data_IF_370036514650
#
_entry.id   IF_370036514650
#
_cell.length_a   1.000
_cell.length_b   1.000
_cell.length_c   1.000
_cell.angle_alpha   90.00
_cell.angle_beta   90.00
_cell.angle_gamma   90.00
#
_symmetry.space_group_name_H-M   'P 1'
#
loop_
_entity.id
_entity.type
_entity.pdbx_description
1 polymer ?
#
# COMPACT_ATOMS: atom_id res chain seq x y z
N UNK A 1 -66.84 -64.48 -12.16
CA UNK A 1 -66.39 -64.28 -13.10
C UNK A 1 -66.52 -62.39 -12.68
N UNK A 2 -65.58 -61.45 -12.86
CA UNK A 2 -65.81 -60.21 -12.20
C UNK A 2 -66.06 -60.00 -13.20
N UNK A 3 -67.41 -58.72 -13.73
CA UNK A 3 -67.79 -58.19 -14.48
C UNK A 3 -66.62 -57.71 -15.27
N UNK A 4 -66.19 -57.54 -16.60
CA UNK A 4 -65.18 -56.75 -17.10
C UNK A 4 -65.23 -55.17 -17.34
N UNK A 5 -66.57 -54.99 -17.07
CA UNK A 5 -67.17 -53.58 -16.81
C UNK A 5 -66.68 -52.81 -15.25
N UNK A 6 -66.71 -53.80 -14.50
CA UNK A 6 -66.54 -53.29 -12.72
C UNK A 6 -64.77 -53.51 -13.12
N UNK A 7 -64.04 -53.50 -13.63
CA UNK A 7 -62.50 -53.90 -13.65
C UNK A 7 -62.11 -52.63 -14.50
N UNK A 8 -62.88 -52.45 -15.22
CA UNK A 8 -62.28 -50.66 -16.45
C UNK A 8 -63.36 -49.32 -15.03
N UNK A 9 -63.80 -49.71 -14.54
CA UNK A 9 -64.66 -48.57 -13.48
C UNK A 9 -63.75 -48.26 -12.69
N UNK A 10 -63.40 -49.57 -11.80
CA UNK A 10 -62.18 -49.16 -10.86
C UNK A 10 -60.91 -48.81 -11.17
N UNK A 11 -60.16 -48.73 -12.69
CA UNK A 11 -59.20 -48.48 -13.47
C UNK A 11 -59.58 -46.84 -13.53
N UNK A 12 -60.79 -46.30 -14.36
CA UNK A 12 -60.60 -44.99 -14.14
C UNK A 12 -61.21 -44.44 -13.29
N UNK A 13 -61.30 -44.75 -12.25
CA UNK A 13 -61.48 -44.14 -10.75
C UNK A 13 -60.31 -44.26 -9.88
N UNK A 14 -59.26 -45.05 -10.00
CA UNK A 14 -57.73 -45.17 -9.77
C UNK A 14 -56.88 -44.00 -10.69
N UNK A 15 -56.98 -43.93 -11.77
CA UNK A 15 -56.65 -43.02 -12.77
C UNK A 15 -56.99 -41.36 -12.35
N UNK A 16 -58.40 -41.23 -12.14
CA UNK A 16 -59.30 -40.49 -11.84
C UNK A 16 -58.54 -39.50 -10.39
N UNK A 17 -58.33 -40.50 -9.19
CA UNK A 17 -57.84 -40.02 -7.79
C UNK A 17 -56.17 -39.67 -7.88
N UNK A 18 -55.15 -40.50 -8.62
CA UNK A 18 -54.27 -40.48 -9.34
C UNK A 18 -54.03 -38.56 -9.93
N UNK A 19 -54.94 -38.46 -10.63
CA UNK A 19 -54.50 -37.22 -11.53
C UNK A 19 -55.39 -36.25 -10.74
N UNK A 20 -56.41 -36.30 -10.10
CA UNK A 20 -56.48 -35.46 -8.21
C UNK A 20 -55.53 -34.92 -7.70
N UNK A 21 -54.88 -36.25 -7.44
CA UNK A 21 -53.45 -36.29 -6.28
C UNK A 21 -52.55 -35.59 -7.31
N UNK A 22 -52.24 -35.84 -8.13
CA UNK A 22 -50.98 -34.37 -8.67
C UNK A 22 -51.08 -33.59 -8.72
N UNK A 23 -52.59 -32.79 -9.24
CA UNK A 23 -53.43 -31.30 -8.85
C UNK A 23 -53.09 -30.97 -7.58
N UNK A 24 -53.92 -31.78 -6.82
CA UNK A 24 -53.53 -30.96 -5.75
C UNK A 24 -52.02 -30.69 -5.15
N UNK A 25 -51.24 -31.83 -5.11
CA UNK A 25 -49.77 -31.90 -5.37
C UNK A 25 -49.02 -30.34 -5.63
N UNK A 26 -49.71 -29.84 -6.93
CA UNK A 26 -49.23 -28.70 -7.72
C UNK A 26 -49.72 -27.54 -7.19
N UNK A 27 -50.75 -27.77 -6.45
CA UNK A 27 -51.55 -26.53 -6.21
C UNK A 27 -51.20 -26.36 -4.56
N UNK A 28 -49.99 -24.97 -3.86
CA UNK A 28 -50.15 -25.04 -2.35
C UNK A 28 -51.82 -24.63 -1.95
N UNK A 29 -52.37 -25.68 -1.74
CA UNK A 29 -53.74 -25.14 -1.05
C UNK A 29 -53.33 -24.36 0.12
N UNK A 30 -52.89 -24.99 1.12
CA UNK A 30 -52.41 -24.41 2.56
C UNK A 30 -51.97 -22.96 2.57
N UNK A 31 -51.17 -22.49 1.81
CA UNK A 31 -50.63 -21.42 1.41
C UNK A 31 -51.47 -20.36 1.03
N UNK A 32 -52.44 -20.78 0.37
CA UNK A 32 -53.49 -19.81 -0.38
C UNK A 32 -54.77 -19.90 1.09
N UNK A 33 -55.04 -20.75 1.36
CA UNK A 33 -55.78 -20.19 2.58
C UNK A 33 -55.00 -19.51 3.98
N UNK A 34 -54.02 -20.05 4.15
CA UNK A 34 -53.14 -18.76 4.99
C UNK A 34 -53.03 -17.42 4.57
N UNK A 35 -52.71 -17.34 2.77
CA UNK A 35 -53.23 -16.05 2.51
C UNK A 35 -54.24 -15.43 2.60
N UNK A 36 -55.56 -16.07 2.43
CA UNK A 36 -56.57 -15.47 2.23
C UNK A 36 -56.81 -15.59 3.89
N UNK A 37 -56.93 -16.22 4.45
CA UNK A 37 -56.83 -15.61 6.66
C UNK A 37 -56.32 -14.49 6.61
N UNK A 38 -55.07 -14.14 6.21
CA UNK A 38 -54.33 -12.47 6.75
C UNK A 38 -54.72 -11.79 5.60
N UNK A 39 -56.09 -11.64 4.77
CA UNK A 39 -56.64 -10.51 4.08
C UNK A 39 -55.89 -10.21 2.65
N UNK A 40 -55.22 -11.45 2.59
CA UNK A 40 -54.54 -11.21 1.10
C UNK A 40 -55.29 -11.84 -0.16
N UNK A 41 -55.78 -10.95 -0.94
CA UNK A 41 -56.34 -11.51 -2.06
C UNK A 41 -55.52 -12.19 -3.41
N UNK A 42 -55.07 -13.56 -3.20
CA UNK A 42 -54.66 -14.17 -4.22
C UNK A 42 -55.84 -15.03 -4.70
N UNK A 43 -55.36 -15.11 -6.31
CA UNK A 43 -56.30 -16.25 -6.72
C UNK A 43 -55.40 -17.77 -6.88
N UNK A 44 -55.84 -18.66 -6.94
CA UNK A 44 -55.26 -19.77 -6.88
C UNK A 44 -54.66 -20.44 -8.12
N UNK A 45 -54.87 -19.54 -9.20
CA UNK A 45 -54.54 -19.41 -10.54
C UNK A 45 -53.44 -18.91 -10.61
N UNK A 46 -52.98 -17.45 -9.52
CA UNK A 46 -51.90 -16.77 -9.33
C UNK A 46 -50.73 -17.64 -9.02
N UNK A 47 -51.06 -18.38 -7.85
CA UNK A 47 -50.14 -19.67 -7.32
C UNK A 47 -49.44 -20.47 -8.61
N UNK A 48 -50.15 -21.24 -9.17
CA UNK A 48 -50.02 -22.30 -10.05
C UNK A 48 -49.59 -21.16 -11.23
N UNK A 49 -49.85 -20.11 -11.68
CA UNK A 49 -48.86 -19.48 -12.82
C UNK A 49 -47.71 -18.95 -11.88
N UNK A 50 -47.43 -18.84 -10.93
CA UNK A 50 -45.73 -18.35 -10.09
C UNK A 50 -45.19 -19.54 -9.83
N UNK A 51 -45.63 -20.89 -10.07
CA UNK A 51 -45.28 -22.55 -10.06
C UNK A 51 -44.55 -22.76 -11.60
N UNK A 52 -45.72 -22.13 -12.79
CA UNK A 52 -45.10 -22.81 -13.69
C UNK A 52 -43.77 -21.81 -14.47
N UNK A 53 -44.24 -20.08 -13.66
CA UNK A 53 -42.74 -19.32 -14.18
C UNK A 53 -41.39 -19.64 -13.23
N UNK A 54 -41.29 -20.45 -12.54
CA UNK A 54 -40.33 -21.57 -11.68
C UNK A 54 -40.13 -20.45 -10.47
N UNK A 55 -41.10 -19.84 -9.97
CA UNK A 55 -41.11 -18.46 -9.18
C UNK A 55 -41.78 -20.21 -7.84
N UNK A 56 -40.98 -19.89 -6.46
CA UNK A 56 -41.61 -20.66 -5.36
C UNK A 56 -42.82 -19.71 -4.86
N UNK A 57 -44.05 -20.21 -4.57
CA UNK A 57 -44.95 -19.45 -4.01
C UNK A 57 -44.63 -18.95 -2.84
N UNK A 58 -44.32 -19.98 -1.74
CA UNK A 58 -43.85 -19.60 -0.72
C UNK A 58 -43.06 -18.57 -0.22
N UNK A 59 -42.39 -18.31 -1.05
CA UNK A 59 -41.11 -17.02 -1.16
C UNK A 59 -41.52 -15.52 -1.52
N UNK A 60 -43.20 -15.60 -2.18
CA UNK A 60 -43.61 -14.56 -2.48
C UNK A 60 -44.40 -14.17 -1.52
N UNK A 61 -45.57 -15.10 -0.92
CA UNK A 61 -47.06 -14.57 -0.37
C UNK A 61 -46.18 -14.87 1.08
N UNK A 62 -45.48 -15.40 1.90
CA UNK A 62 -45.12 -15.27 3.10
C UNK A 62 -44.75 -14.05 3.38
N UNK A 63 -43.54 -13.61 2.60
CA UNK A 63 -43.47 -11.99 3.15
C UNK A 63 -44.70 -11.28 2.38
N UNK A 64 -45.54 -11.08 1.47
CA UNK A 64 -46.92 -10.67 1.18
C UNK A 64 -47.71 -10.52 2.48
N UNK A 65 -47.91 -11.71 3.03
CA UNK A 65 -48.69 -12.12 4.12
C UNK A 65 -48.47 -11.34 5.35
N UNK A 66 -47.30 -10.83 5.60
CA UNK A 66 -46.47 -10.34 6.46
C UNK A 66 -46.32 -8.60 6.53
N UNK A 67 -46.71 -8.45 5.18
CA UNK A 67 -46.80 -6.58 4.53
C UNK A 67 -47.89 -6.31 4.82
N UNK A 68 -49.03 -7.31 4.81
CA UNK A 68 -50.58 -6.87 4.36
C UNK A 68 -50.92 -6.51 5.92
N UNK A 69 -50.36 -7.49 7.15
CA UNK A 69 -50.48 -7.80 8.80
C UNK A 69 -49.89 -6.88 9.31
N UNK A 70 -48.84 -5.76 8.69
CA UNK A 70 -47.85 -4.80 9.17
C UNK A 70 -48.91 -3.41 8.42
N UNK A 71 -49.85 -3.78 7.57
CA UNK A 71 -50.38 -2.31 7.23
C UNK A 71 -49.99 -1.93 5.90
N UNK A 72 -48.93 -2.80 5.38
CA UNK A 72 -48.75 -2.01 3.73
C UNK A 72 -49.11 -2.44 2.51
N UNK A 73 -49.59 -1.76 2.01
CA UNK A 73 -50.36 -2.00 0.85
C UNK A 73 -49.59 -2.57 -0.36
N UNK A 74 -48.80 -3.83 -0.52
CA UNK A 74 -47.67 -4.56 -1.81
C UNK A 74 -48.78 -5.31 -2.89
N UNK A 75 -48.20 -5.06 -3.83
CA UNK A 75 -48.58 -5.62 -5.01
C UNK A 75 -47.90 -6.93 -5.53
N UNK A 76 -48.79 -8.18 -5.17
CA UNK A 76 -47.85 -9.29 -5.89
C UNK A 76 -47.23 -9.49 -6.95
N UNK A 77 -47.52 -8.73 -8.09
CA UNK A 77 -46.64 -9.04 -9.34
C UNK A 77 -45.67 -7.94 -9.07
N UNK A 78 -45.56 -7.15 -8.11
CA UNK A 78 -43.74 -6.64 -7.70
C UNK A 78 -43.14 -7.32 -7.47
N UNK A 79 -43.90 -8.05 -5.89
CA UNK A 79 -42.91 -9.29 -5.08
C UNK A 79 -42.38 -9.94 -6.52
N UNK A 80 -43.36 -10.70 -7.54
CA UNK A 80 -43.15 -11.73 -8.11
C UNK A 80 -42.23 -11.58 -9.06
N UNK A 81 -41.80 -10.03 -9.59
CA UNK A 81 -40.97 -9.53 -10.40
C UNK A 81 -39.61 -9.11 -9.91
N UNK A 82 -39.35 -8.56 -8.97
CA UNK A 82 -38.30 -8.60 -7.76
C UNK A 82 -37.83 -10.22 -7.26
N UNK A 83 -38.91 -11.38 -7.04
CA UNK A 83 -37.74 -12.53 -6.81
C UNK A 83 -37.02 -12.87 -8.16
N UNK A 84 -38.09 -12.72 -9.62
CA UNK A 84 -37.73 -13.22 -11.13
C UNK A 84 -36.58 -12.20 -11.36
N UNK A 85 -35.95 -11.21 -10.86
CA UNK A 85 -34.68 -10.45 -11.15
C UNK A 85 -33.82 -10.64 -10.04
N UNK A 86 -34.00 -11.81 -8.97
CA UNK A 86 -32.86 -12.77 -8.52
C UNK A 86 -32.98 -11.66 -7.19
N UNK A 87 -33.78 -10.75 -6.64
CA UNK A 87 -33.69 -9.97 -5.10
C UNK A 87 -34.70 -10.93 -4.43
N UNK A 88 -34.26 -10.78 -3.02
CA UNK A 88 -34.83 -11.21 -1.96
C UNK A 88 -36.23 -10.84 -1.48
N UNK A 89 -37.47 -11.23 -1.78
CA UNK A 89 -38.14 -10.65 -1.31
C UNK A 89 -38.67 -10.72 0.40
N UNK A 90 -38.08 -11.12 1.45
CA UNK A 90 -38.69 -11.60 2.53
C UNK A 90 -37.63 -10.23 2.93
N UNK A 91 -36.15 -10.33 2.94
CA UNK A 91 -35.28 -8.95 3.28
C UNK A 91 -36.26 -7.73 2.23
N UNK A 92 -36.43 -7.19 1.71
CA UNK A 92 -37.31 -6.14 0.94
C UNK A 92 -38.47 -6.05 2.31
N UNK A 93 -39.32 -7.10 2.12
CA UNK A 93 -40.33 -6.56 3.33
C UNK A 93 -40.19 -6.47 4.17
N UNK A 94 -39.22 -6.80 5.01
CA UNK A 94 -38.92 -6.64 6.23
C UNK A 94 -37.81 -5.59 6.24
N UNK A 95 -37.26 -4.97 5.85
CA UNK A 95 -37.21 -3.66 5.27
C UNK A 95 -38.45 -2.41 5.75
N UNK A 96 -38.87 -2.42 4.53
CA UNK A 96 -40.21 -2.06 4.56
C UNK A 96 -41.21 -1.74 5.47
N UNK A 97 -41.33 -2.92 6.24
CA UNK A 97 -42.05 -2.70 7.81
C UNK A 97 -41.64 -2.09 8.77
N UNK A 98 -39.84 -2.53 8.49
CA UNK A 98 -38.74 -1.90 9.69
C UNK A 98 -38.84 -0.09 9.41
N UNK A 99 -38.77 0.14 8.17
CA UNK A 99 -39.09 1.71 7.60
C UNK A 99 -40.54 2.41 8.04
N UNK A 100 -41.25 1.63 7.90
CA UNK A 100 -42.87 1.86 8.12
C UNK A 100 -42.67 1.91 9.66
N UNK A 101 -42.09 1.03 10.25
CA UNK A 101 -42.49 1.60 11.87
C UNK A 101 -40.99 2.61 12.75
N UNK A 102 -40.29 3.02 11.66
CA UNK A 102 -39.07 4.07 11.62
C UNK A 102 -39.65 5.55 11.36
N UNK A 103 -40.80 5.46 10.52
CA UNK A 103 -41.36 6.95 9.96
C UNK A 103 -40.65 7.01 8.93
N UNK A 104 -39.64 6.38 8.53
CA UNK A 104 -39.28 6.50 7.54
C UNK A 104 -39.18 5.98 5.93
N UNK A 105 -39.56 7.25 4.94
CA UNK A 105 -39.76 6.60 3.53
C UNK A 105 -39.28 6.44 2.74
N UNK A 106 -39.43 4.63 2.53
CA UNK A 106 -39.04 4.27 1.92
C UNK A 106 -40.24 3.42 1.15
N UNK A 107 -40.19 3.60 -0.29
CA UNK A 107 -40.91 3.32 -1.05
C UNK A 107 -40.47 1.62 -2.06
N UNK A 108 -41.27 0.53 -2.37
CA UNK A 108 -40.81 -0.40 -2.71
C UNK A 108 -39.61 -0.88 -3.97
N UNK A 109 -40.41 0.29 -4.74
CA UNK A 109 -39.24 0.22 -5.84
C UNK A 109 -37.49 0.88 -5.23
N UNK A 110 -37.68 1.68 -4.59
CA UNK A 110 -36.67 2.19 -3.75
C UNK A 110 -35.39 1.11 -3.09
N UNK A 111 -36.84 0.40 -2.54
CA UNK A 111 -35.99 -0.84 -1.84
C UNK A 111 -35.53 -1.80 -2.61
N UNK A 112 -36.61 -2.55 -3.49
CA UNK A 112 -36.08 -3.21 -4.38
C UNK A 112 -34.69 -3.22 -5.33
N UNK A 113 -34.63 -1.63 -5.60
CA UNK A 113 -33.26 -0.92 -6.54
C UNK A 113 -31.82 -1.59 -5.27
N UNK A 114 -32.22 -0.98 -4.17
CA UNK A 114 -31.20 -1.01 -3.27
C UNK A 114 -30.78 -2.67 -2.90
N UNK A 115 -31.73 -3.46 -3.06
CA UNK A 115 -31.71 -5.19 -3.19
C UNK A 115 -31.19 -5.68 -4.00
N UNK A 116 -31.38 -5.29 -5.52
CA UNK A 116 -30.89 -5.88 -6.21
C UNK A 116 -29.30 -5.05 -6.67
N UNK A 117 -29.06 -3.97 -6.15
CA UNK A 117 -27.68 -3.61 -6.34
C UNK A 117 -26.48 -4.00 -5.36
N UNK A 118 -27.25 -5.29 -4.46
CA UNK A 118 -26.17 -6.35 -3.41
C UNK A 118 -26.56 -5.59 -2.63
N UNK A 119 -27.07 -5.12 -2.12
CA UNK A 119 -26.83 -4.42 -0.49
C UNK A 119 -28.33 -4.79 0.66
N UNK A 120 -27.90 -4.95 1.61
CA UNK A 120 -28.80 -5.16 2.85
C UNK A 120 -29.91 -4.06 3.29
N UNK A 121 -30.89 -3.91 2.41
CA UNK A 121 -31.92 -2.80 2.78
C UNK A 121 -32.14 -2.91 3.72
N UNK A 122 -32.33 -3.92 4.79
CA UNK A 122 -32.46 -3.72 6.20
C UNK A 122 -31.92 -3.54 7.10
N UNK A 123 -30.56 -3.99 6.82
CA UNK A 123 -29.22 -3.32 7.79
C UNK A 123 -29.26 -1.92 7.22
N UNK A 124 -29.74 -1.53 6.13
CA UNK A 124 -29.56 0.04 6.07
C UNK A 124 -30.81 0.97 6.71
N UNK A 125 -32.26 0.03 6.49
CA UNK A 125 -33.14 0.93 7.54
C UNK A 125 -32.84 0.88 8.84
N UNK A 126 -31.92 -0.15 9.30
CA UNK A 126 -31.93 -0.27 10.56
C UNK A 126 -30.30 1.26 11.31
N UNK A 127 -29.16 0.87 10.58
CA UNK A 127 -28.17 1.66 10.56
C UNK A 127 -29.49 3.36 10.40
N UNK A 128 -30.38 3.68 9.53
CA UNK A 128 -30.53 4.93 9.64
C UNK A 128 -31.14 5.55 11.28
N UNK A 129 -31.67 4.12 11.91
CA UNK A 129 -32.34 4.52 12.90
C UNK A 129 -31.25 4.49 13.97
N UNK A 130 -30.68 3.13 13.78
CA UNK A 130 -29.57 3.30 15.19
C UNK A 130 -27.99 3.49 14.57
N UNK A 131 -27.58 4.53 14.44
CA UNK A 131 -25.98 5.04 14.12
C UNK A 131 -24.89 3.53 14.82
N UNK A 132 -24.22 3.72 13.62
CA UNK A 132 -23.34 2.22 13.69
C UNK A 132 -22.02 2.88 14.02
N UNK A 133 -21.24 2.81 14.78
CA UNK A 133 -19.86 3.08 15.46
C UNK A 133 -18.72 2.23 14.08
N UNK A 134 -18.08 3.00 13.72
CA UNK A 134 -16.84 1.79 12.77
C UNK A 134 -15.82 2.26 13.03
N UNK A 135 -14.66 1.80 12.99
CA UNK A 135 -13.42 1.95 13.69
C UNK A 135 -12.50 1.91 12.13
N UNK A 136 -11.47 3.01 12.31
CA UNK A 136 -10.17 3.06 11.45
C UNK A 136 -8.95 2.40 11.86
N UNK A 137 -8.66 1.63 11.28
CA UNK A 137 -7.32 0.77 11.53
C UNK A 137 -6.30 1.96 12.08
N UNK A 138 -5.42 1.63 12.61
CA UNK A 138 -4.11 2.29 13.13
C UNK A 138 -3.68 3.74 12.11
N UNK A 139 -3.56 4.63 11.72
CA UNK A 139 -3.18 5.92 11.22
C UNK A 139 -1.68 6.45 11.34
N UNK A 140 -1.15 5.69 11.07
CA UNK A 140 0.49 6.67 11.25
C UNK A 140 0.93 7.79 10.11
N UNK A 141 1.23 8.89 10.66
CA UNK A 141 1.89 10.05 9.84
C UNK A 141 2.58 10.94 10.87
N UNK A 142 3.20 11.64 10.31
CA UNK A 142 4.49 12.56 10.78
C UNK A 142 4.44 13.60 10.99
N UNK A 143 4.75 14.29 11.81
CA UNK A 143 4.12 15.89 11.87
C UNK A 143 5.68 16.96 11.96
N UNK A 144 5.69 17.90 11.10
CA UNK A 144 6.31 18.26 10.95
C UNK A 144 8.10 18.87 11.64
N UNK A 145 7.41 18.45 13.12
CA UNK A 145 9.08 18.17 13.97
C UNK A 145 9.76 16.65 14.18
N UNK A 146 9.42 15.81 12.73
CA UNK A 146 9.33 14.96 12.10
C UNK A 146 9.43 13.43 13.13
N UNK A 147 8.51 13.32 14.25
CA UNK A 147 7.56 12.62 14.72
C UNK A 147 6.95 11.77 14.51
N UNK A 148 6.66 10.28 14.46
CA UNK A 148 5.62 9.95 14.30
C UNK A 148 4.53 9.84 15.01
N UNK A 149 2.95 9.88 14.46
CA UNK A 149 1.79 9.85 15.48
C UNK A 149 0.67 9.37 14.50
N UNK A 150 0.98 8.44 16.13
CA UNK A 150 -0.62 6.95 15.47
C UNK A 150 -1.36 7.15 16.17
N UNK A 151 -2.30 7.64 14.96
CA UNK A 151 -3.84 7.78 15.78
C UNK A 151 -4.98 7.09 15.48
N UNK A 152 -5.84 6.30 16.40
CA UNK A 152 -6.87 5.58 16.02
C UNK A 152 -8.59 6.41 15.80
N UNK A 153 -9.43 6.20 15.45
CA UNK A 153 -10.82 6.99 15.41
C UNK A 153 -11.70 5.94 15.05
N UNK A 154 -12.45 6.11 16.01
CA UNK A 154 -14.18 5.99 15.86
C UNK A 154 -15.10 6.87 15.36
N UNK A 155 -15.84 6.35 14.53
CA UNK A 155 -17.02 7.25 13.18
C UNK A 155 -17.85 6.50 13.51
N UNK A 156 -18.62 7.30 14.03
CA UNK A 156 -20.74 7.43 13.99
C UNK A 156 -20.53 7.47 12.82
N UNK A 157 -21.50 6.31 11.93
CA UNK A 157 -22.05 6.77 11.18
C UNK A 157 -23.37 6.38 11.03
N UNK A 158 -24.49 7.32 10.27
CA UNK A 158 -25.56 6.75 10.00
C UNK A 158 -25.92 6.61 8.05
N UNK A 159 -26.87 5.69 8.15
CA UNK A 159 -27.31 4.82 6.47
C UNK A 159 -28.38 6.24 6.50
N UNK A 160 -28.37 6.64 4.92
CA UNK A 160 -28.69 8.36 4.28
C UNK A 160 -29.43 6.76 2.81
N UNK A 161 -30.72 6.75 3.26
CA UNK A 161 -31.42 5.73 2.54
C UNK A 161 -31.33 6.16 1.08
N UNK A 162 -31.21 7.56 0.75
CA UNK A 162 -31.29 8.17 -0.21
C UNK A 162 -30.19 8.13 -1.54
N UNK A 163 -29.01 7.94 -0.35
CA UNK A 163 -27.93 7.67 -1.50
C UNK A 163 -27.17 6.43 -1.53
N UNK A 164 -28.12 5.33 -0.85
CA UNK A 164 -27.76 4.10 -0.77
C UNK A 164 -27.38 3.46 -2.19
N UNK A 165 -28.24 3.50 -3.30
CA UNK A 165 -27.94 3.55 -4.74
C UNK A 165 -27.02 4.12 -4.96
N UNK A 166 -25.74 4.18 -5.40
CA UNK A 166 -24.69 4.71 -6.38
C UNK A 166 -23.70 5.03 -4.99
N UNK A 167 -23.94 5.60 -3.68
CA UNK A 167 -23.30 5.66 -2.75
C UNK A 167 -21.94 4.81 -2.58
N UNK A 168 -20.78 5.43 -1.96
CA UNK A 168 -20.03 4.29 -1.60
C UNK A 168 -20.15 3.73 -0.46
N UNK A 169 -19.13 3.11 -0.18
CA UNK A 169 -19.14 1.85 0.70
C UNK A 169 -19.00 2.77 2.25
N UNK A 170 -18.67 1.77 3.61
CA UNK A 170 -18.05 2.26 5.08
C UNK A 170 -16.25 2.54 4.28
N UNK A 171 -15.88 1.55 3.58
CA UNK A 171 -14.71 1.42 3.44
C UNK A 171 -14.09 2.86 3.26
N UNK A 172 -15.07 3.39 2.16
CA UNK A 172 -14.23 4.96 1.48
C UNK A 172 -14.34 5.59 2.66
N UNK A 173 -15.14 5.64 3.56
CA UNK A 173 -15.59 6.58 5.03
C UNK A 173 -14.49 6.55 6.19
N UNK A 174 -13.85 4.88 5.78
CA UNK A 174 -12.45 4.72 6.73
C UNK A 174 -11.64 5.07 5.76
N UNK A 175 -10.91 5.21 4.63
CA UNK A 175 -9.92 5.51 3.78
C UNK A 175 -10.12 7.21 3.98
N UNK A 176 -11.04 7.58 3.46
CA UNK A 176 -11.10 9.76 3.94
C UNK A 176 -11.13 9.72 5.03
N UNK A 177 -11.35 9.31 6.11
CA UNK A 177 -10.92 9.72 7.99
C UNK A 177 -9.54 9.29 7.86
N UNK A 178 -9.47 8.59 7.62
CA UNK A 178 -7.47 8.13 7.75
C UNK A 178 -6.94 9.42 6.94
N UNK A 179 -7.03 9.35 5.77
CA UNK A 179 -6.41 11.07 4.67
C UNK A 179 -6.89 12.06 6.13
N UNK A 180 -7.73 12.04 6.09
CA UNK A 180 -7.89 13.26 6.90
C UNK A 180 -6.97 13.63 8.26
N UNK A 181 -6.98 12.35 8.39
CA UNK A 181 -5.86 12.55 9.76
C UNK A 181 -4.18 12.65 9.37
N UNK A 182 -4.41 11.99 8.63
CA UNK A 182 -2.92 11.84 8.20
C UNK A 182 -2.15 13.47 7.70
N UNK A 183 -3.37 14.02 6.97
CA UNK A 183 -3.47 15.54 6.57
C UNK A 183 -3.41 16.62 7.87
N UNK A 184 -4.17 16.18 8.61
CA UNK A 184 -3.98 17.06 10.33
C UNK A 184 -2.88 16.94 11.00
N UNK A 185 -2.35 15.67 11.17
CA UNK A 185 -0.76 15.51 11.45
C UNK A 185 0.16 15.89 10.74
N UNK A 186 0.34 15.67 9.44
CA UNK A 186 1.03 16.44 9.09
C UNK A 186 1.66 17.76 8.29
N UNK A 187 0.24 18.50 8.65
CA UNK A 187 0.45 19.84 8.80
C UNK A 187 -0.06 19.85 10.59
N UNK A 188 0.18 19.67 11.73
CA UNK A 188 1.00 20.04 12.93
C UNK A 188 2.36 20.30 13.17
N UNK A 189 2.60 21.73 13.76
CA UNK A 189 3.72 22.17 13.49
C UNK A 189 4.86 21.17 14.78
N UNK A 190 4.36 20.59 15.69
CA UNK A 190 4.35 19.80 16.50
C UNK A 190 3.72 18.13 16.83
N UNK A 191 4.02 17.29 17.30
CA UNK A 191 3.27 16.03 17.82
C UNK A 191 2.73 15.96 18.82
N UNK A 192 3.01 17.24 19.91
CA UNK A 192 2.54 18.11 21.29
C UNK A 192 1.28 18.38 21.09
N UNK A 193 1.31 19.28 20.07
CA UNK A 193 -0.43 20.10 20.03
C UNK A 193 -1.47 18.82 19.38
N UNK A 194 -0.88 18.11 18.68
CA UNK A 194 -2.44 17.18 18.13
C UNK A 194 -1.91 15.74 19.42
N UNK A 195 -1.62 16.02 20.52
CA UNK A 195 -1.75 15.18 21.36
C UNK A 195 -2.23 16.41 22.59
N UNK A 196 -2.52 17.71 22.30
CA UNK A 196 -3.10 17.89 23.96
C UNK A 196 -4.43 18.41 23.01
N UNK A 197 -4.75 18.38 21.82
CA UNK A 197 -6.06 18.77 21.70
C UNK A 197 -6.15 17.54 20.12
N UNK A 198 -6.89 16.45 20.49
CA UNK A 198 -7.24 15.64 19.43
C UNK A 198 -8.20 15.57 18.66
N UNK A 199 -9.21 16.39 19.21
CA UNK A 199 -10.67 16.94 18.93
C UNK A 199 -10.55 18.10 17.86
N UNK A 200 -9.46 18.87 17.71
CA UNK A 200 -9.20 19.57 17.03
C UNK A 200 -9.16 18.50 15.38
N UNK A 201 -8.50 17.18 15.30
CA UNK A 201 -8.41 16.41 14.51
C UNK A 201 -10.05 15.85 13.60
N UNK A 202 -11.02 15.82 14.46
CA UNK A 202 -12.34 15.51 14.60
C UNK A 202 -12.55 16.34 14.15
N UNK A 203 -13.06 17.78 14.49
CA UNK A 203 -13.26 19.04 14.07
C UNK A 203 -12.76 19.10 12.36
N UNK A 204 -11.82 19.21 11.69
CA UNK A 204 -11.10 19.47 10.80
C UNK A 204 -11.59 18.22 9.85
N UNK A 205 -11.44 17.07 10.34
CA UNK A 205 -11.51 16.29 9.44
C UNK A 205 -13.61 16.06 9.06
N UNK A 206 -13.86 16.52 10.36
CA UNK A 206 -15.64 16.57 9.46
C UNK A 206 -16.09 17.89 8.96
N UNK A 207 -15.47 18.99 9.50
CA UNK A 207 -15.56 20.13 8.21
C UNK A 207 -15.07 19.68 6.71
N UNK A 208 -14.24 18.79 6.11
CA UNK A 208 -14.21 18.36 4.65
C UNK A 208 -15.09 17.64 4.26
N UNK A 209 -16.13 17.51 4.82
CA UNK A 209 -17.83 16.94 4.19
C UNK A 209 -17.71 15.38 3.23
N UNK A 210 -16.62 14.18 4.24
CA UNK A 210 -16.22 13.58 3.48
C UNK A 210 -17.31 12.56 3.31
N UNK A 211 -18.33 12.94 3.85
CA UNK A 211 -19.65 12.17 3.29
C UNK A 211 -20.21 12.19 2.33
N UNK A 212 -19.58 13.55 1.27
CA UNK A 212 -19.47 13.60 0.03
C UNK A 212 -19.75 12.39 -0.79
N UNK A 213 -20.97 11.52 -1.83
CA UNK A 213 -20.73 10.55 -2.27
C UNK A 213 -20.84 9.35 -1.49
N UNK A 214 -21.19 9.38 -0.63
CA UNK A 214 -21.23 8.20 0.21
C UNK A 214 -22.85 7.94 0.72
N UNK A 215 -22.54 6.58 0.86
CA UNK A 215 -24.11 5.89 1.29
C UNK A 215 -24.28 6.15 2.56
N UNK A 216 -23.72 6.97 3.66
CA UNK A 216 -23.70 6.77 5.00
C UNK A 216 -23.66 8.74 5.24
N UNK A 217 -23.57 8.75 6.23
CA UNK A 217 -23.75 10.41 6.93
C UNK A 217 -22.75 10.42 7.88
N UNK A 218 -21.94 11.05 8.21
CA UNK A 218 -21.10 10.81 9.22
C UNK A 218 -21.60 11.96 10.39
N UNK A 219 -21.91 11.19 11.59
CA UNK A 219 -22.26 12.39 12.82
C UNK A 219 -21.31 12.81 13.68
N UNK A 220 -20.58 11.81 14.14
CA UNK A 220 -19.06 12.37 14.79
C UNK A 220 -18.05 11.53 14.32
N UNK A 221 -16.80 11.90 14.99
CA UNK A 221 -15.52 11.36 14.57
C UNK A 221 -14.94 11.70 15.69
N UNK A 222 -14.57 10.78 16.44
CA UNK A 222 -14.06 10.71 18.13
C UNK A 222 -12.58 10.24 17.76
N UNK A 223 -11.27 10.36 18.17
CA UNK A 223 -10.33 10.15 18.57
C UNK A 223 -10.03 9.52 19.65
N UNK A 224 -9.91 8.14 19.26
CA UNK A 224 -10.29 6.53 20.20
C UNK A 224 -8.70 6.82 21.08
N UNK A 225 -7.78 6.72 19.94
CA UNK A 225 -6.25 6.55 21.10
C UNK A 225 -5.19 7.37 19.96
N UNK A 226 -3.98 8.08 20.55
CA UNK A 226 -3.27 8.61 19.82
C UNK A 226 -1.62 8.14 20.79
N UNK A 227 -1.12 7.55 19.86
CA UNK A 227 0.39 7.12 20.61
C UNK A 227 1.27 7.62 19.97
N UNK A 228 2.63 8.37 20.62
CA UNK A 228 3.93 8.71 19.91
C UNK A 228 4.92 7.54 19.08
N UNK A 229 4.68 7.69 17.84
CA UNK A 229 5.58 6.91 17.69
C UNK A 229 7.15 7.16 17.61
N UNK A 230 8.12 6.93 16.45
CA UNK A 230 9.17 6.85 16.42
C UNK A 230 9.76 8.20 15.95
N UNK A 231 10.79 8.38 16.46
CA UNK A 231 11.46 9.86 15.19
C UNK A 231 12.20 9.74 14.16
N UNK A 232 11.26 10.02 13.01
CA UNK A 232 11.80 10.10 11.85
C UNK A 232 12.86 10.69 11.84
N UNK A 233 12.34 11.92 11.98
CA UNK A 233 13.28 12.84 11.38
C UNK A 233 14.93 12.81 11.97
N UNK A 234 15.18 12.08 13.14
CA UNK A 234 16.36 11.88 14.06
C UNK A 234 16.96 10.54 13.33
N UNK A 235 15.93 9.55 13.08
CA UNK A 235 16.74 8.22 12.12
C UNK A 235 16.84 8.73 10.65
N UNK A 236 16.47 9.76 9.61
CA UNK A 236 16.88 10.19 8.51
C UNK A 236 18.24 11.07 8.80
N UNK A 237 18.08 12.20 9.36
CA UNK A 237 19.70 12.68 9.81
C UNK A 237 20.59 11.89 10.10
N UNK A 238 20.51 10.54 11.10
CA UNK A 238 21.53 9.76 11.34
C UNK A 238 21.79 8.92 9.78
N UNK A 239 21.05 8.53 9.53
CA UNK A 239 20.93 7.60 7.70
C UNK A 239 21.66 8.68 6.55
N UNK A 240 21.23 9.56 6.71
CA UNK A 240 22.03 10.99 5.91
C UNK A 240 23.47 10.60 6.39
N UNK A 241 24.20 11.26 7.52
CA UNK A 241 25.36 11.08 7.95
C UNK A 241 25.75 10.23 7.73
N UNK A 242 25.27 9.03 7.64
CA UNK A 242 26.16 7.47 7.53
C UNK A 242 26.44 7.30 5.93
N UNK A 243 25.47 8.45 5.08
CA UNK A 243 25.57 8.08 3.90
C UNK A 243 26.81 8.89 3.46
N UNK A 244 26.56 10.09 4.42
CA UNK A 244 28.00 10.89 3.84
C UNK A 244 29.09 10.78 4.21
N UNK A 245 29.23 9.87 5.50
CA UNK A 245 30.26 8.85 5.86
C UNK A 245 30.94 8.44 4.46
N UNK A 246 29.83 7.64 4.03
CA UNK A 246 30.25 6.26 3.17
C UNK A 246 30.58 6.77 1.41
N UNK A 247 30.03 7.69 1.01
CA UNK A 247 30.41 9.11 0.34
C UNK A 247 32.05 9.41 0.59
N UNK A 248 32.10 10.26 1.79
CA UNK A 248 33.67 10.36 1.65
C UNK A 248 34.90 9.45 2.24
N UNK A 249 33.98 8.42 2.21
CA UNK A 249 34.77 6.93 2.29
C UNK A 249 35.39 6.39 1.30
N UNK A 250 34.52 6.14 0.26
CA UNK A 250 34.77 6.08 -1.31
C UNK A 250 35.72 7.07 -1.99
N UNK A 251 35.20 8.31 -1.80
CA UNK A 251 36.28 9.31 -2.25
C UNK A 251 37.68 9.40 -1.94
N UNK A 252 37.98 8.99 -0.63
CA UNK A 252 39.14 9.02 -0.03
C UNK A 252 39.96 7.86 -0.55
N UNK A 253 38.90 6.86 -0.20
CA UNK A 253 39.79 5.62 -1.42
C UNK A 253 40.37 5.73 -2.53
N UNK A 254 39.05 6.40 -3.38
CA UNK A 254 39.57 6.75 -4.67
C UNK A 254 40.85 7.77 -4.78
N UNK A 255 40.61 8.59 -4.19
CA UNK A 255 42.09 9.09 -4.45
C UNK A 255 43.14 8.50 -3.91
N UNK A 256 43.40 7.84 -2.84
CA UNK A 256 44.41 6.68 -2.58
C UNK A 256 44.73 6.04 -3.56
N UNK A 257 43.77 4.82 -4.20
CA UNK A 257 44.00 4.98 -5.36
C UNK A 257 44.45 5.16 -6.63
N UNK A 258 44.33 6.35 -6.76
CA UNK A 258 44.80 7.29 -7.96
C UNK A 258 46.46 7.71 -7.64
N UNK A 259 46.39 8.17 -6.42
CA UNK A 259 47.57 8.66 -5.69
C UNK A 259 48.25 7.66 -6.24
N UNK A 260 48.50 6.28 -5.89
CA UNK A 260 49.35 4.61 -5.73
C UNK A 260 49.35 4.41 -7.87
N UNK A 261 48.48 4.76 -8.29
CA UNK A 261 48.59 4.75 -9.82
C UNK A 261 49.04 5.87 -10.45
N UNK A 262 49.36 7.26 -9.76
CA UNK A 262 50.09 8.25 -10.48
C UNK A 262 51.67 7.69 -9.71
N UNK A 263 51.82 7.37 -8.44
CA UNK A 263 52.81 6.67 -8.47
C UNK A 263 53.62 6.35 -8.88
N UNK A 264 53.12 4.61 -9.35
CA UNK A 264 53.71 3.57 -10.12
C UNK A 264 53.63 4.29 -11.90
N UNK A 265 52.93 4.84 -12.60
CA UNK A 265 53.45 5.44 -13.59
C UNK A 265 55.02 6.10 -13.70
N UNK A 266 54.59 7.21 -12.70
CA UNK A 266 55.90 7.42 -12.27
C UNK A 266 57.51 6.82 -12.30
N UNK A 267 57.09 5.69 -11.45
CA UNK A 267 57.97 4.72 -11.30
C UNK A 267 58.64 4.27 -12.97
N UNK A 268 57.48 3.56 -13.33
CA UNK A 268 57.61 3.40 -14.53
C UNK A 268 58.53 4.39 -15.70
N UNK A 269 57.95 5.03 -15.41
CA UNK A 269 58.53 6.67 -16.65
C UNK A 269 60.20 6.65 -15.96
N UNK A 270 60.24 6.93 -14.41
CA UNK A 270 61.46 6.55 -14.16
C UNK A 270 62.31 5.11 -14.85
N UNK A 271 61.82 4.34 -15.12
CA UNK A 271 62.41 3.02 -15.48
C UNK A 271 62.77 3.46 -16.88
N UNK A 272 62.01 3.62 -17.53
CA UNK A 272 61.75 3.97 -18.95
C UNK A 272 63.13 4.94 -19.26
N UNK A 273 62.82 6.03 -18.60
CA UNK A 273 63.98 6.94 -19.10
C UNK A 273 65.45 6.40 -18.46
N UNK A 274 65.80 5.67 -17.41
CA UNK A 274 66.75 5.03 -17.05
C UNK A 274 67.34 3.79 -17.93
N UNK A 275 66.49 2.99 -18.68
CA UNK A 275 66.35 1.92 -19.84
C UNK A 275 67.03 2.98 -21.23
N UNK A 276 66.74 4.24 -21.35
CA UNK A 276 67.07 4.95 -22.45
C UNK A 276 68.41 5.62 -22.09
N UNK A 277 68.63 5.74 -20.77
CA UNK A 277 70.12 6.41 -20.61
C UNK A 277 71.11 5.23 -20.40
N UNK A 278 70.59 4.07 -19.88
CA UNK A 278 71.91 3.10 -20.35
C UNK A 278 72.07 2.39 -21.97
N UNK A 279 70.49 2.86 -22.76
CA UNK A 279 70.53 2.49 -24.52
C UNK A 279 71.71 3.30 -24.52
N UNK A 280 71.44 4.55 -23.94
CA UNK A 280 72.34 5.17 -25.05
C UNK A 280 73.93 5.36 -24.36
N UNK A 281 74.33 5.15 -23.46
CA UNK A 281 75.79 4.52 -22.73
C UNK A 281 76.07 3.56 -23.39
N UNK A 282 75.34 2.46 -23.76
CA UNK A 282 75.98 1.08 -24.37
C UNK A 282 76.09 1.66 -26.27
N UNK A 283 75.46 2.57 -26.75
CA UNK A 283 75.94 2.71 -28.09
C UNK A 283 77.66 3.85 -28.16
N UNK A 284 77.48 4.55 -26.86
CA UNK A 284 79.47 5.24 -26.67
C UNK A 284 80.52 4.18 -26.98
N UNK A 285 80.48 2.93 -26.75
CA UNK A 285 81.32 2.09 -26.62
C UNK A 285 81.67 1.60 -27.82
N UNK A 286 80.30 1.49 -28.59
CA UNK A 286 79.94 0.52 -29.90
C UNK A 286 80.56 1.81 -30.81
N UNK A 287 80.32 2.68 -30.60
CA UNK A 287 80.81 4.09 -31.82
C UNK A 287 82.21 4.57 -31.68
N UNK A 288 82.56 3.93 -30.41
CA UNK A 288 84.24 3.83 -29.74
C UNK A 288 85.10 3.05 -30.82
N UNK A 289 84.36 2.03 -30.38
CA UNK A 289 84.90 0.87 -31.12
C UNK A 289 85.07 0.74 -33.14
N UNK A 290 84.06 1.98 -33.22
CA UNK A 290 83.79 1.83 -34.70
C UNK A 290 84.77 2.89 -34.85
N UNK A 291 85.34 4.15 -34.43
CA UNK A 291 85.90 5.22 -34.43
C UNK A 291 87.36 4.51 -34.50
N UNK A 292 87.98 3.80 -33.81
CA UNK A 292 89.37 2.68 -33.92
C UNK A 292 89.31 1.96 -35.05
N UNK A 293 88.32 1.30 -35.34
CA UNK A 293 88.97 0.21 -36.44
C UNK A 293 88.59 1.65 -37.80
N UNK A 294 88.31 2.64 -37.69
CA UNK A 294 88.25 3.74 -38.85
C UNK A 294 89.20 4.76 -38.95
N UNK A 295 90.26 3.69 -38.07
CA UNK A 295 91.59 4.63 -37.72
C UNK A 295 91.74 6.43 -37.16
N UNK A 296 90.15 6.89 -36.69
CA UNK A 296 90.00 7.98 -36.55
C UNK A 296 90.18 8.46 -34.90
N UNK A 297 90.99 7.29 -34.10
CA UNK A 297 91.48 7.85 -32.90
C UNK A 297 92.02 6.88 -32.54
N UNK A 298 93.23 7.58 -32.31
CA UNK A 298 94.88 6.40 -31.97
C UNK A 298 94.45 6.24 -30.05
N UNK A 299 95.27 4.99 -30.43
CA UNK A 299 95.17 4.35 -29.06
C UNK A 299 95.49 5.16 -27.68
N UNK A 300 96.19 6.03 -27.99
CA UNK A 300 96.75 7.31 -26.73
C UNK A 300 95.38 7.81 -26.68
N UNK A 301 94.91 8.36 -27.27
CA UNK A 301 93.66 9.45 -27.34
C UNK A 301 92.53 8.58 -26.25
N UNK A 302 92.71 7.42 -26.32
CA UNK A 302 91.31 6.34 -26.21
C UNK A 302 91.70 5.89 -24.28
N UNK A 303 93.27 5.97 -24.08
CA UNK A 303 93.63 5.91 -23.28
C UNK A 303 93.41 7.62 -21.90
N UNK A 304 93.72 8.46 -22.96
CA UNK A 304 93.30 9.53 -22.21
C UNK A 304 92.15 10.12 -21.75
N UNK A 305 91.09 9.54 -22.61
CA UNK A 305 89.44 10.09 -22.14
C UNK A 305 89.32 8.79 -21.00
N UNK A 306 89.83 7.86 -20.86
CA UNK A 306 89.62 6.86 -20.24
C UNK A 306 89.96 7.44 -18.71
N UNK A 307 91.35 7.97 -18.66
CA UNK A 307 91.70 8.88 -17.33
C UNK A 307 90.94 10.06 -16.75
N UNK A 308 90.44 10.97 -18.10
CA UNK A 308 89.41 11.88 -17.67
C UNK A 308 88.22 11.41 -17.16
N UNK A 309 87.35 10.14 -17.79
CA UNK A 309 86.53 9.36 -17.35
C UNK A 309 86.67 9.09 -15.89
N UNK A 310 87.62 8.87 -15.29
CA UNK A 310 88.16 8.16 -14.21
C UNK A 310 88.40 9.41 -13.55
N UNK A 311 88.60 10.40 -13.55
CA UNK A 311 88.52 11.30 -12.23
C UNK A 311 87.45 12.22 -12.69
N UNK A 312 86.62 12.03 -13.45
CA UNK A 312 84.99 12.52 -13.38
C UNK A 312 84.22 11.90 -12.72
N UNK A 313 84.29 10.59 -12.56
CA UNK A 313 83.72 9.59 -11.72
C UNK A 313 84.12 9.72 -10.45
N UNK A 314 85.47 10.36 -9.79
CA UNK A 314 86.22 10.20 -8.78
C UNK A 314 85.44 11.27 -8.27
N UNK A 315 85.60 12.87 -8.85
CA UNK A 315 84.88 13.87 -8.53
C UNK A 315 83.45 13.89 -8.17
N UNK A 316 82.34 12.83 -8.89
CA UNK A 316 81.28 13.30 -8.72
C UNK A 316 81.17 11.62 -7.34
N UNK A 317 81.97 11.00 -7.43
CA UNK A 317 81.70 10.56 -5.78
C UNK A 317 82.04 11.01 -4.57
N UNK A 318 83.41 11.53 -4.46
CA UNK A 318 83.93 12.97 -3.66
C UNK A 318 82.03 13.85 -3.45
N UNK A 319 81.62 14.38 -4.45
CA UNK A 319 80.41 15.73 -4.38
C UNK A 319 78.99 14.94 -3.86
N UNK A 320 78.78 13.54 -4.07
CA UNK A 320 77.80 12.69 -3.74
C UNK A 320 78.31 12.48 -1.92
N UNK A 321 79.37 12.16 -1.17
CA UNK A 321 79.82 11.96 -0.45
C UNK A 321 79.33 13.12 0.57
N UNK A 322 79.67 14.54 0.05
CA UNK A 322 79.09 15.72 0.91
C UNK A 322 77.86 15.84 0.68
N UNK A 323 77.40 15.40 -0.42
CA UNK A 323 75.70 15.52 -0.20
C UNK A 323 75.29 15.10 0.88
N UNK A 324 75.17 13.63 1.30
CA UNK A 324 74.72 12.87 2.09
C UNK A 324 74.81 13.26 3.66
N UNK A 325 76.23 13.69 3.92
CA UNK A 325 76.78 14.22 4.97
C UNK A 325 75.59 15.52 5.58
N UNK A 326 75.86 16.26 4.43
CA UNK A 326 74.52 17.47 4.98
C UNK A 326 73.45 17.08 5.08
N UNK A 327 72.50 16.17 5.12
CA UNK A 327 71.07 15.32 5.36
C UNK A 327 71.24 15.02 6.38
N UNK A 328 72.11 14.71 7.14
CA UNK A 328 71.81 14.53 8.57
C UNK A 328 71.90 15.30 9.66
N UNK A 329 71.16 15.83 9.96
CA UNK A 329 70.35 17.11 10.88
C UNK A 329 69.60 16.29 11.82
N UNK A 330 69.93 15.94 12.76
CA UNK A 330 68.43 15.57 13.79
C UNK A 330 67.52 16.79 14.08
N UNK A 331 66.60 16.49 13.51
CA UNK A 331 64.80 17.65 13.87
C UNK A 331 64.92 16.87 15.46
N UNK A 332 65.23 18.09 15.90
CA UNK A 332 64.61 17.86 17.47
C UNK A 332 63.22 17.77 17.80
N UNK A 333 62.84 16.60 18.09
CA UNK A 333 61.23 16.71 18.08
C UNK A 333 60.65 17.46 19.42
N UNK A 334 59.95 18.29 19.20
CA UNK A 334 59.40 19.23 20.61
C UNK A 334 58.58 18.38 20.72
N UNK A 335 58.40 17.32 21.88
CA UNK A 335 56.84 17.48 22.34
C UNK A 335 56.38 18.21 22.80
N UNK A 336 54.89 18.05 23.23
CA UNK A 336 54.09 19.57 23.97
C UNK A 336 54.32 18.24 25.32
N UNK A 337 54.08 19.08 26.30
CA UNK A 337 53.64 19.45 27.56
C UNK A 337 52.30 19.05 27.48
N UNK A 338 52.01 18.12 28.23
CA UNK A 338 50.60 18.07 29.03
C UNK A 338 50.43 18.68 30.16
N UNK A 339 50.01 19.67 29.84
CA UNK A 339 49.17 20.73 31.57
C UNK A 339 48.12 19.95 31.54
N UNK A 340 47.86 18.74 32.85
CA UNK A 340 47.17 18.84 33.85
C UNK A 340 47.05 20.18 34.30
N UNK A 341 45.54 20.33 34.08
CA UNK A 341 45.03 21.42 35.48
C UNK A 341 43.83 20.87 35.63
N UNK A 342 43.53 20.78 37.17
CA UNK A 342 42.29 20.33 38.02
C UNK A 342 41.16 21.63 37.81
N UNK A 343 39.85 20.96 37.51
CA UNK A 343 39.12 21.61 38.40
C UNK A 343 37.77 21.11 37.77
#
# INVERSE_FOLDING_TARGET
>A
MIDGGLVTLLILIAIAILAISVILSFIPLGLWISAQAAGVKIGIFTLVGMRLRRVIPAQVVKPLIKATKAGLELSVNKLEGHNLAGGNVDRVVNALIAAQRADIPLSFERASAIDLAGRDVLQAVQMSVNPKVIETPVVAAVAKDGIEVKAKARVTVRANIDRLVGGAGEDTIIARVGEGIVTTIGSAENHKAVLENPDNMSHTVLNKGLDAGTAFEILSIDIADVDVGKNIGAQLQTDQADADKRIAQAKAEERRAMAIAHEQEMRASVQEKRAKVVEAEAEVPLAMAQALKDGKLGVMDYYNMKNIQADTEMRNYISQTESNESSETPHYRNQPVDEEDDE
#
